data_IF_642288156580
#
_entry.id   IF_642288156580
#
_cell.length_a   1.000
_cell.length_b   1.000
_cell.length_c   1.000
_cell.angle_alpha   90.00
_cell.angle_beta   90.00
_cell.angle_gamma   90.00
#
_symmetry.space_group_name_H-M   'P 1'
#
loop_
_entity.id
_entity.type
_entity.pdbx_description
1 polymer ?
#
# COMPACT_ATOMS: atom_id res chain seq x y z
N UNK A 1 -7.16 -20.88 6.03
CA UNK A 1 -7.19 -20.84 4.16
C UNK A 1 -6.07 -21.73 3.34
N UNK A 2 -7.11 -22.16 2.11
CA UNK A 2 -6.31 -22.94 1.13
C UNK A 2 -5.22 -22.68 0.52
N UNK A 3 -4.62 -22.83 0.13
CA UNK A 3 -3.27 -22.32 -0.59
C UNK A 3 -3.54 -22.50 -1.77
N UNK A 4 -3.58 -21.77 -2.85
CA UNK A 4 -4.02 -21.93 -4.30
C UNK A 4 -2.63 -21.50 -5.09
N UNK A 5 -2.52 -22.22 -6.08
CA UNK A 5 -1.19 -21.73 -7.14
C UNK A 5 -1.75 -21.18 -8.44
N UNK A 6 -0.96 -19.59 -8.45
CA UNK A 6 -0.62 -19.25 -9.58
C UNK A 6 0.30 -19.35 -10.91
N UNK A 7 0.16 -19.43 -11.99
CA UNK A 7 0.89 -19.10 -12.54
C UNK A 7 1.14 -17.84 -13.27
N UNK A 8 2.05 -17.43 -13.70
CA UNK A 8 2.52 -15.90 -14.50
C UNK A 8 3.86 -15.95 -15.11
N UNK A 9 3.80 -15.20 -16.28
CA UNK A 9 4.99 -15.07 -16.93
C UNK A 9 5.61 -13.72 -16.39
N UNK A 10 7.09 -13.30 -16.20
CA UNK A 10 8.04 -12.90 -16.06
C UNK A 10 9.32 -12.99 -16.93
N UNK A 11 9.78 -11.85 -16.96
CA UNK A 11 11.06 -11.69 -17.91
C UNK A 11 12.22 -12.21 -17.09
N UNK A 12 13.10 -12.53 -17.69
CA UNK A 12 14.44 -13.46 -17.37
C UNK A 12 15.59 -12.55 -15.91
N UNK A 13 15.00 -11.40 -16.45
CA UNK A 13 15.67 -10.28 -15.36
C UNK A 13 15.29 -9.98 -14.45
N UNK A 14 14.08 -10.06 -14.35
CA UNK A 14 13.11 -9.95 -12.92
C UNK A 14 13.47 -11.05 -12.04
N UNK A 15 12.96 -12.12 -12.90
CA UNK A 15 13.83 -13.51 -11.69
C UNK A 15 14.79 -13.14 -11.44
N UNK A 16 16.35 -12.41 -11.94
CA UNK A 16 16.93 -12.48 -11.10
C UNK A 16 17.59 -11.45 -10.25
N UNK A 17 16.44 -10.55 -10.45
CA UNK A 17 16.19 -9.67 -9.55
C UNK A 17 15.50 -10.06 -7.72
N UNK A 18 14.59 -11.23 -8.19
CA UNK A 18 14.12 -11.97 -7.54
C UNK A 18 15.15 -12.81 -6.47
N UNK A 19 15.49 -13.45 -7.37
CA UNK A 19 16.49 -14.41 -6.88
C UNK A 19 17.67 -13.59 -6.07
N UNK A 20 18.25 -12.81 -6.28
CA UNK A 20 19.50 -11.81 -5.54
C UNK A 20 18.75 -11.43 -4.13
N UNK A 21 17.15 -10.56 -4.38
CA UNK A 21 16.47 -10.71 -3.44
C UNK A 21 16.47 -11.60 -2.30
N UNK A 22 15.86 -13.13 -2.65
CA UNK A 22 15.83 -14.20 -1.87
C UNK A 22 16.86 -14.43 -0.98
N UNK A 23 17.99 -14.42 -1.78
CA UNK A 23 19.63 -14.74 -1.37
C UNK A 23 20.18 -13.60 -0.30
N UNK A 24 19.83 -12.44 -0.42
CA UNK A 24 20.38 -11.15 0.52
C UNK A 24 19.15 -11.51 1.84
N UNK A 25 18.30 -12.40 1.77
CA UNK A 25 17.29 -12.52 3.27
C UNK A 25 17.26 -13.81 3.66
N UNK A 26 18.40 -14.85 2.59
CA UNK A 26 18.15 -16.18 3.03
C UNK A 26 16.75 -16.78 3.78
N UNK A 27 15.87 -16.74 2.45
CA UNK A 27 15.10 -17.08 1.71
C UNK A 27 14.78 -18.16 0.68
N UNK A 28 13.82 -18.36 0.10
CA UNK A 28 13.35 -19.15 -1.08
C UNK A 28 12.66 -17.96 -2.12
N UNK A 29 12.41 -17.75 -3.16
CA UNK A 29 11.87 -17.06 -4.07
C UNK A 29 10.04 -16.94 -3.49
N UNK A 30 9.92 -17.78 -2.98
CA UNK A 30 7.81 -17.49 -3.00
C UNK A 30 7.92 -16.99 -1.96
N UNK A 31 8.92 -16.68 -0.59
CA UNK A 31 8.71 -15.98 0.36
C UNK A 31 8.65 -14.71 0.19
N UNK A 32 9.58 -14.03 -1.34
CA UNK A 32 9.66 -12.87 -1.65
C UNK A 32 8.20 -12.60 -2.16
N UNK A 33 8.40 -13.64 -3.20
CA UNK A 33 6.63 -13.39 -4.30
C UNK A 33 5.70 -13.47 -3.08
N UNK A 34 4.91 -13.97 -1.99
CA UNK A 34 4.56 -13.82 -1.38
C UNK A 34 4.42 -12.22 -0.37
N UNK A 35 5.36 -11.98 -0.27
CA UNK A 35 5.57 -10.64 0.51
C UNK A 35 5.44 -9.29 -0.43
N UNK A 36 6.06 -9.68 -1.50
CA UNK A 36 5.28 -8.74 -2.68
C UNK A 36 3.80 -8.71 -3.31
N UNK A 37 3.30 -9.71 -2.85
CA UNK A 37 2.03 -9.74 -3.30
C UNK A 37 0.92 -9.48 -2.00
N UNK A 38 1.41 -9.40 -0.63
CA UNK A 38 0.73 -8.97 0.76
C UNK A 38 1.07 -7.44 0.05
N UNK A 39 2.03 -6.90 0.16
CA UNK A 39 2.35 -5.28 0.30
C UNK A 39 1.65 -5.24 -0.83
N UNK A 40 1.58 -6.18 -2.42
CA UNK A 40 0.59 -4.79 -3.32
C UNK A 40 -0.98 -5.27 -2.98
N UNK A 41 -1.09 -6.20 -2.11
CA UNK A 41 -2.92 -5.69 -1.94
C UNK A 41 -3.26 -4.82 -0.87
N UNK A 42 -2.05 -4.88 0.02
CA UNK A 42 -2.76 -4.19 1.46
C UNK A 42 -2.96 -2.90 0.62
N UNK A 43 -1.73 -1.95 0.12
CA UNK A 43 -1.68 -1.24 -0.62
C UNK A 43 -3.28 -0.53 -1.34
N UNK A 44 -3.22 -1.32 -2.46
CA UNK A 44 -4.42 -1.08 -3.46
C UNK A 44 -5.82 -1.75 -2.83
N UNK A 45 -6.03 -2.20 -2.01
CA UNK A 45 -7.21 -2.80 -0.69
C UNK A 45 -7.58 -1.61 -0.72
N UNK A 46 -6.72 -0.64 0.39
CA UNK A 46 -7.14 0.57 0.61
C UNK A 46 -7.64 1.90 -0.15
N UNK A 47 -7.08 1.84 -1.31
CA UNK A 47 -6.83 2.99 -2.00
C UNK A 47 -8.76 2.64 -3.08
N UNK A 48 -8.96 1.17 -3.25
CA UNK A 48 -10.06 0.77 -4.02
C UNK A 48 -11.31 1.27 -2.71
N UNK A 49 -11.09 0.90 -1.42
CA UNK A 49 -12.12 0.79 -0.41
C UNK A 49 -12.26 2.74 -0.45
N UNK A 50 -11.13 3.58 -0.38
CA UNK A 50 -10.92 4.78 0.02
C UNK A 50 -11.02 6.12 -1.01
N UNK A 51 -10.67 5.62 -2.56
CA UNK A 51 -10.84 6.48 -3.13
C UNK A 51 -12.35 6.98 -3.02
N UNK A 52 -13.73 6.12 -3.86
CA UNK A 52 -14.42 6.74 -4.00
C UNK A 52 -15.17 7.12 -2.98
N UNK A 53 -14.81 7.39 -1.08
CA UNK A 53 -15.67 7.83 -0.24
C UNK A 53 -15.24 8.93 -0.32
N UNK A 54 -13.74 9.21 -0.38
CA UNK A 54 -12.98 10.33 -0.54
C UNK A 54 -13.58 11.63 -1.67
N UNK A 55 -14.07 10.85 -3.12
CA UNK A 55 -14.64 11.62 -3.87
C UNK A 55 -15.62 12.16 -3.71
N UNK A 56 -16.70 10.85 -3.02
CA UNK A 56 -18.02 11.34 -2.48
C UNK A 56 -18.12 12.15 -1.63
N UNK A 57 -17.32 12.59 -0.74
CA UNK A 57 -17.41 13.54 0.72
C UNK A 57 -16.63 15.09 -0.45
N UNK A 58 -15.68 15.14 -0.92
CA UNK A 58 -15.62 15.96 -2.03
C UNK A 58 -16.55 16.55 -2.74
N UNK A 59 -17.26 15.94 -3.36
CA UNK A 59 -18.60 16.11 -4.45
C UNK A 59 -19.48 16.58 -3.35
N UNK A 60 -20.23 16.21 -2.17
CA UNK A 60 -20.49 16.26 -1.35
C UNK A 60 -19.78 17.95 -0.86
N UNK A 61 -18.93 18.20 -0.75
CA UNK A 61 -18.43 19.94 -0.22
C UNK A 61 -17.94 19.26 1.44
N UNK A 62 -18.04 18.16 2.28
CA UNK A 62 -17.22 17.53 2.94
C UNK A 62 -15.93 17.96 3.64
N UNK A 63 -15.42 19.40 3.29
CA UNK A 63 -13.93 19.39 3.63
C UNK A 63 -14.05 20.66 5.17
N UNK A 64 -12.76 20.29 5.82
CA UNK A 64 -12.71 20.90 6.94
C UNK A 64 -12.71 22.99 6.77
N UNK A 65 -13.42 23.31 7.42
CA UNK A 65 -13.32 24.46 7.89
C UNK A 65 -12.09 25.39 7.70
N UNK A 66 -11.58 26.45 7.55
CA UNK A 66 -10.32 27.05 7.74
C UNK A 66 -9.91 27.43 8.65
N UNK A 67 -10.87 27.79 10.29
CA UNK A 67 -11.07 27.03 11.46
C UNK A 67 -10.24 26.50 12.09
N UNK A 68 -11.23 25.06 11.55
CA UNK A 68 -10.85 23.48 12.01
C UNK A 68 -9.37 23.16 11.66
N UNK A 69 -8.72 24.02 10.07
CA UNK A 69 -7.13 23.36 9.54
C UNK A 69 -6.63 24.40 11.38
N UNK A 70 -6.78 25.47 10.71
CA UNK A 70 -5.93 26.35 12.16
C UNK A 70 -5.70 25.82 13.24
N UNK A 71 -6.52 25.38 14.00
CA UNK A 71 -6.53 24.63 15.28
C UNK A 71 -5.68 23.31 15.02
N UNK A 72 -5.98 22.47 14.44
CA UNK A 72 -5.47 21.30 14.07
C UNK A 72 -3.42 21.83 13.61
N UNK A 73 -3.39 22.77 12.94
CA UNK A 73 -1.93 23.39 12.65
C UNK A 73 -1.14 23.55 13.91
N UNK A 74 -1.97 24.82 15.20
CA UNK A 74 -1.72 25.01 16.33
C UNK A 74 -1.32 23.81 16.92
N UNK A 75 -2.29 22.96 16.99
CA UNK A 75 -1.40 21.69 18.07
C UNK A 75 -0.31 20.91 17.31
N UNK A 76 -0.44 20.61 15.91
CA UNK A 76 0.87 19.98 15.42
C UNK A 76 2.01 20.28 15.85
N UNK A 77 2.26 21.54 15.52
CA UNK A 77 3.38 22.31 15.46
C UNK A 77 3.83 23.32 17.04
N UNK A 78 2.67 22.89 17.82
CA UNK A 78 2.77 23.82 18.90
C UNK A 78 3.08 22.54 20.03
N UNK A 79 3.54 21.58 19.83
CA UNK A 79 3.98 20.09 20.53
C UNK A 79 5.26 20.66 21.40
N UNK A 80 5.30 21.57 22.78
CA UNK A 80 6.29 21.25 23.16
C UNK A 80 6.41 20.04 24.17
#
# INVERSE_FOLDING_TARGET
>A
MSKENITFRIDSSQKAALDAIAAGMNRDRKYVLNEAVAAYLEMYQWQIEEIPKGIYEADAGDFASDEEVKTIFTRLINVD
#
